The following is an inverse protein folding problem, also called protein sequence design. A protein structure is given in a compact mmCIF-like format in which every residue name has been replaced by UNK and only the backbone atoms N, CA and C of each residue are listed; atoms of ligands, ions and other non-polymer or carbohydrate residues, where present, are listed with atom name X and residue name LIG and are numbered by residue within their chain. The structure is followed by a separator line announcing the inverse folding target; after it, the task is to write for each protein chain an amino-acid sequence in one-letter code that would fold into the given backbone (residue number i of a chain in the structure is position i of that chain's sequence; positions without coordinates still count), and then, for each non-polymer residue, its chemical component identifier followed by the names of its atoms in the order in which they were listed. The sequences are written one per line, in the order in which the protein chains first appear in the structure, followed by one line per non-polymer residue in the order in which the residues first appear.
data_IF_738043484164
#
_entry.id   IF_738043484164
#
_cell.length_a   1.000
_cell.length_b   1.000
_cell.length_c   1.000
_cell.angle_alpha   90.00
_cell.angle_beta   90.00
_cell.angle_gamma   90.00
#
_symmetry.space_group_name_H-M   'P 1'
#
loop_
_entity.id
_entity.type
_entity.pdbx_description
1 polymer ?
#
# COMPACT_ATOMS: atom_id res chain seq x y z
N UNK A 1 64.69 -56.59 31.33
CA UNK A 1 63.18 -57.17 31.08
C UNK A 1 62.51 -56.52 30.83
N UNK A 2 61.96 -56.77 30.02
CA UNK A 2 59.76 -56.14 29.72
C UNK A 2 59.47 -55.74 28.69
N UNK A 3 59.24 -56.60 27.52
CA UNK A 3 58.71 -56.98 26.48
C UNK A 3 57.22 -55.68 26.97
N UNK A 4 57.11 -55.25 25.80
CA UNK A 4 55.12 -54.59 25.41
C UNK A 4 55.18 -54.21 23.72
N UNK A 5 54.23 -55.51 23.77
CA UNK A 5 53.44 -54.78 22.40
C UNK A 5 51.85 -54.11 22.39
N UNK A 6 52.22 -53.74 21.26
CA UNK A 6 51.01 -53.01 20.97
C UNK A 6 50.36 -52.80 19.59
N UNK A 7 49.16 -52.81 19.90
CA UNK A 7 47.62 -53.19 19.09
C UNK A 7 47.69 -52.31 17.98
N UNK A 8 47.38 -52.83 16.56
CA UNK A 8 46.49 -52.27 15.44
C UNK A 8 45.39 -51.80 16.10
N UNK A 9 44.91 -50.57 15.73
CA UNK A 9 43.54 -50.39 15.82
C UNK A 9 43.18 -50.05 14.10
N UNK A 10 42.42 -50.95 13.50
CA UNK A 10 41.58 -50.63 12.31
C UNK A 10 40.82 -49.15 12.71
N UNK A 11 40.96 -48.36 11.39
CA UNK A 11 39.49 -47.19 11.77
C UNK A 11 38.93 -47.51 10.76
N UNK A 12 37.54 -47.92 10.97
CA UNK A 12 36.20 -47.62 9.81
C UNK A 12 36.06 -46.48 9.71
N UNK A 13 36.15 -45.69 8.31
CA UNK A 13 35.20 -44.59 7.73
C UNK A 13 34.00 -44.54 7.23
N UNK A 14 32.95 -44.01 7.95
CA UNK A 14 31.76 -44.20 7.07
C UNK A 14 31.63 -43.53 5.87
N UNK A 15 31.30 -43.79 4.55
CA UNK A 15 31.05 -43.29 3.52
C UNK A 15 29.75 -42.19 3.50
N UNK A 16 30.36 -40.99 3.89
CA UNK A 16 29.25 -39.78 3.55
C UNK A 16 28.42 -40.09 2.16
N UNK A 17 27.03 -40.04 1.71
CA UNK A 17 26.21 -39.77 0.95
C UNK A 17 26.22 -38.78 0.62
N UNK A 18 27.01 -38.37 -0.50
CA UNK A 18 27.44 -36.71 -1.12
C UNK A 18 25.58 -36.50 -1.60
N UNK A 19 24.29 -35.75 -0.91
CA UNK A 19 23.16 -36.28 -1.52
C UNK A 19 23.20 -34.69 -2.95
N UNK A 20 22.86 -35.61 -3.66
CA UNK A 20 22.59 -34.02 -5.11
C UNK A 20 22.60 -32.94 -4.70
N UNK A 21 23.46 -31.90 -4.67
CA UNK A 21 22.73 -30.79 -4.58
C UNK A 21 21.43 -30.07 -5.79
N UNK A 22 19.65 -29.97 -5.12
CA UNK A 22 19.30 -29.75 -6.17
C UNK A 22 19.09 -28.64 -6.68
N UNK A 23 19.01 -28.87 -8.26
CA UNK A 23 18.96 -27.61 -8.93
C UNK A 23 17.78 -27.07 -8.53
N UNK A 24 17.97 -25.85 -7.96
CA UNK A 24 17.04 -24.92 -7.46
C UNK A 24 16.57 -24.47 -9.10
N UNK A 25 15.21 -24.44 -8.82
CA UNK A 25 14.49 -23.51 -10.30
C UNK A 25 14.55 -22.56 -10.11
N UNK A 26 14.91 -22.21 -11.49
CA UNK A 26 15.03 -20.46 -11.21
C UNK A 26 13.82 -20.10 -10.90
N UNK A 27 13.64 -18.71 -10.01
CA UNK A 27 12.46 -18.23 -9.72
C UNK A 27 11.49 -17.78 -10.74
N UNK A 28 10.46 -17.85 -10.40
CA UNK A 28 9.60 -16.86 -11.65
C UNK A 28 9.76 -15.62 -12.07
N UNK A 29 9.31 -14.79 -13.20
CA UNK A 29 10.02 -13.32 -13.50
C UNK A 29 9.07 -12.95 -12.76
N UNK A 30 9.51 -11.92 -12.27
CA UNK A 30 8.56 -10.49 -11.82
C UNK A 30 7.37 -10.18 -12.66
N UNK A 31 6.30 -10.04 -12.13
CA UNK A 31 4.90 -9.80 -12.53
C UNK A 31 4.32 -9.07 -11.74
N UNK A 32 3.15 -8.36 -12.29
CA UNK A 32 2.31 -7.32 -12.21
C UNK A 32 0.37 -7.73 -12.52
N UNK A 33 0.05 -7.93 -12.12
CA UNK A 33 -1.61 -7.73 -12.16
C UNK A 33 -2.37 -7.23 -11.57
N UNK A 34 -3.36 -6.46 -12.40
CA UNK A 34 -4.03 -5.70 -11.60
C UNK A 34 -5.34 -6.58 -11.22
N UNK A 35 -5.82 -6.84 -9.94
CA UNK A 35 -7.07 -7.53 -9.34
C UNK A 35 -7.81 -6.89 -9.04
N UNK A 36 -8.15 -5.24 -9.03
CA UNK A 36 -9.28 -4.34 -9.41
C UNK A 36 -8.91 -3.02 -9.62
N UNK A 37 -9.77 -2.21 -10.25
CA UNK A 37 -9.88 -0.74 -10.53
C UNK A 37 -11.38 -0.26 -9.44
N UNK A 38 -11.32 0.62 -8.53
CA UNK A 38 -12.63 1.24 -8.01
C UNK A 38 -13.01 2.35 -7.79
N UNK A 39 -14.23 2.85 -7.46
CA UNK A 39 -14.69 4.43 -7.93
C UNK A 39 -15.10 4.29 -6.34
N UNK A 40 -14.60 5.24 -5.84
CA UNK A 40 -15.21 5.52 -4.62
C UNK A 40 -16.74 6.04 -4.66
N UNK A 41 -17.08 6.67 -5.65
CA UNK A 41 -18.64 7.21 -6.58
C UNK A 41 -19.53 6.00 -6.65
N UNK A 42 -18.91 4.91 -7.25
CA UNK A 42 -19.46 3.63 -7.33
C UNK A 42 -20.68 3.32 -6.55
N UNK A 43 -20.36 3.36 -5.09
CA UNK A 43 -21.36 3.38 -4.14
C UNK A 43 -21.36 4.34 -2.76
N UNK A 44 -22.42 5.05 -3.26
CA UNK A 44 -23.08 6.87 -2.70
C UNK A 44 -22.56 6.75 -1.20
N UNK A 45 -23.13 5.40 -1.26
CA UNK A 45 -23.79 5.46 0.43
C UNK A 45 -22.57 5.20 1.54
N UNK A 46 -21.58 4.09 1.02
CA UNK A 46 -20.54 4.09 1.39
C UNK A 46 -19.73 5.01 1.44
N UNK A 47 -19.53 5.68 0.28
CA UNK A 47 -18.49 6.88 0.21
C UNK A 47 -19.20 8.06 0.84
N UNK A 48 -20.38 8.57 1.19
CA UNK A 48 -20.92 9.61 2.26
C UNK A 48 -20.53 9.48 3.55
N UNK A 49 -20.81 7.94 3.77
CA UNK A 49 -21.01 7.36 5.71
C UNK A 49 -18.98 7.25 5.27
N UNK A 50 -18.59 7.07 4.65
CA UNK A 50 -16.58 7.63 4.81
C UNK A 50 -16.14 8.95 4.82
N UNK A 51 -17.12 9.65 4.25
CA UNK A 51 -16.90 11.31 4.43
C UNK A 51 -17.18 11.31 5.80
N UNK A 52 -18.25 11.36 5.90
CA UNK A 52 -18.97 12.02 7.45
C UNK A 52 -18.29 11.06 8.78
N UNK A 53 -17.64 9.87 8.53
CA UNK A 53 -16.58 9.08 9.64
C UNK A 53 -15.47 9.93 9.99
N UNK A 54 -15.03 10.09 8.47
CA UNK A 54 -13.31 10.62 8.16
C UNK A 54 -13.60 12.03 9.12
N UNK A 55 -14.62 12.88 8.73
CA UNK A 55 -14.87 14.28 9.20
C UNK A 55 -14.73 14.47 10.71
N UNK A 56 -15.57 13.58 11.09
CA UNK A 56 -16.33 13.49 12.39
C UNK A 56 -14.91 13.01 13.50
N UNK A 57 -14.13 12.32 13.13
CA UNK A 57 -12.94 11.21 13.48
C UNK A 57 -11.65 12.16 13.23
N UNK A 58 -11.61 12.91 12.42
CA UNK A 58 -9.83 13.12 11.92
C UNK A 58 -9.89 14.66 12.20
N UNK A 59 -11.33 15.41 11.87
CA UNK A 59 -11.31 16.76 11.13
C UNK A 59 -11.96 17.66 12.90
N UNK A 60 -12.80 17.15 13.41
CA UNK A 60 -13.12 17.56 14.80
C UNK A 60 -12.24 17.71 15.73
N UNK A 61 -12.05 19.39 16.25
CA UNK A 61 -11.13 19.84 17.36
C UNK A 61 -11.46 19.23 19.00
N UNK A 62 -12.66 18.39 19.12
CA UNK A 62 -12.51 17.65 20.26
C UNK A 62 -11.88 16.63 20.32
N UNK A 63 -11.71 15.81 18.97
CA UNK A 63 -11.12 14.46 19.03
C UNK A 63 -9.74 14.23 19.06
N UNK A 64 -9.38 15.58 18.71
CA UNK A 64 -7.60 16.00 18.64
C UNK A 64 -6.78 15.33 19.75
N UNK A 65 -5.62 14.87 19.85
CA UNK A 65 -5.22 14.39 21.06
C UNK A 65 -5.40 15.63 22.03
N UNK A 66 -5.00 15.38 23.26
CA UNK A 66 -4.96 16.64 24.42
C UNK A 66 -3.12 17.19 24.11
N UNK A 67 -2.46 16.49 23.47
CA UNK A 67 -1.05 17.06 22.72
C UNK A 67 -1.25 18.31 21.92
N UNK A 68 -2.07 18.03 20.83
CA UNK A 68 -2.80 18.99 20.29
C UNK A 68 -3.35 19.82 20.60
N UNK A 69 -4.36 19.54 21.38
CA UNK A 69 -5.44 20.78 21.87
C UNK A 69 -4.54 21.76 23.01
N UNK A 70 -3.75 21.38 23.73
CA UNK A 70 -2.50 21.88 24.70
C UNK A 70 -1.62 22.85 23.88
N UNK A 71 -1.13 22.22 22.76
CA UNK A 71 -0.58 23.60 21.42
C UNK A 71 -1.25 24.67 20.99
N UNK A 72 -2.51 24.25 20.86
CA UNK A 72 -3.07 25.25 20.28
C UNK A 72 -3.95 26.29 21.45
N UNK A 73 -3.84 25.85 22.59
CA UNK A 73 -4.52 26.90 23.82
C UNK A 73 -3.29 27.68 23.87
N UNK A 74 -2.08 26.98 24.30
CA UNK A 74 -0.62 28.04 24.29
C UNK A 74 -0.06 28.83 23.20
N UNK A 75 -0.96 28.61 22.22
CA UNK A 75 -0.69 29.65 20.86
C UNK A 75 -2.06 30.65 20.93
N UNK A 76 -2.92 30.67 21.86
CA UNK A 76 -4.08 31.45 22.17
C UNK A 76 -4.76 30.63 21.30
N UNK A 77 -4.97 29.85 19.95
CA UNK A 77 -5.82 29.34 19.11
C UNK A 77 -7.31 28.27 20.27
N UNK A 78 -7.30 28.39 21.61
CA UNK A 78 -7.89 27.43 21.76
C UNK A 78 -9.20 27.20 21.80
N UNK A 79 -9.91 28.38 21.52
CA UNK A 79 -11.46 28.86 21.02
C UNK A 79 -11.59 28.07 19.68
N UNK A 80 -10.85 27.19 18.65
CA UNK A 80 -10.84 26.90 17.84
C UNK A 80 -11.18 25.12 18.39
N UNK A 81 -11.06 24.71 19.91
CA UNK A 81 -11.26 23.73 20.40
C UNK A 81 -12.98 23.68 20.21
N UNK A 82 -13.49 23.81 19.57
CA UNK A 82 -15.27 23.84 19.49
C UNK A 82 -15.86 22.51 18.88
N UNK A 83 -16.71 22.12 18.79
CA UNK A 83 -17.50 21.15 17.92
C UNK A 83 -17.41 21.77 16.07
N UNK A 84 -17.20 20.98 15.67
CA UNK A 84 -17.32 21.14 14.08
C UNK A 84 -18.54 22.53 13.69
N UNK A 85 -18.51 23.11 12.74
CA UNK A 85 -20.07 23.71 12.55
C UNK A 85 -20.51 22.78 11.40
N UNK A 86 -21.83 23.56 11.02
CA UNK A 86 -22.37 23.10 9.80
C UNK A 86 -21.66 23.10 8.50
N UNK A 87 -21.21 24.54 8.89
CA UNK A 87 -20.08 25.04 7.59
C UNK A 87 -18.73 24.61 7.46
N UNK A 88 -18.29 24.22 8.85
CA UNK A 88 -17.08 23.52 8.34
C UNK A 88 -17.02 22.03 8.17
N UNK A 89 -17.81 21.57 8.67
CA UNK A 89 -18.10 19.89 7.79
C UNK A 89 -18.39 20.02 6.15
N UNK A 90 -19.43 21.30 5.73
CA UNK A 90 -20.03 21.52 4.52
C UNK A 90 -18.63 21.87 3.76
N UNK A 91 -17.45 22.85 4.22
CA UNK A 91 -16.14 23.05 3.42
C UNK A 91 -15.55 21.61 3.67
N UNK A 92 -14.93 20.69 4.66
CA UNK A 92 -13.99 19.51 4.75
C UNK A 92 -15.15 18.07 3.14
N UNK A 93 -16.09 18.63 3.05
CA UNK A 93 -16.93 17.54 2.65
C UNK A 93 -16.54 17.78 0.91
N UNK A 94 -16.53 19.49 0.69
CA UNK A 94 -16.09 19.77 -0.44
C UNK A 94 -14.81 19.51 -0.60
N UNK A 95 -13.97 19.53 0.24
CA UNK A 95 -12.31 19.03 0.06
C UNK A 95 -12.15 17.85 -0.34
N UNK A 96 -12.88 16.73 0.70
CA UNK A 96 -12.87 15.25 -0.17
C UNK A 96 -13.42 15.07 -1.23
N UNK A 97 -14.72 15.32 -1.64
CA UNK A 97 -15.29 15.45 -2.92
C UNK A 97 -14.28 16.07 -3.99
N UNK A 98 -13.41 17.01 -3.71
CA UNK A 98 -12.84 17.12 -5.06
C UNK A 98 -11.85 16.69 -5.26
N UNK A 99 -10.79 15.59 -4.34
CA UNK A 99 -10.19 14.94 -4.77
C UNK A 99 -10.51 13.14 -5.13
N UNK A 100 -11.57 12.78 -4.37
CA UNK A 100 -12.42 11.48 -4.31
C UNK A 100 -13.11 11.04 -5.56
N UNK A 101 -13.60 12.61 -6.26
CA UNK A 101 -14.81 12.32 -6.68
C UNK A 101 -14.29 11.94 -8.37
N UNK A 102 -12.58 12.11 -8.52
CA UNK A 102 -12.59 11.47 -9.91
C UNK A 102 -11.57 10.76 -9.39
N UNK A 103 -10.91 10.50 -8.65
CA UNK A 103 -10.13 9.11 -7.79
C UNK A 103 -10.64 7.67 -7.86
N UNK A 104 -9.28 7.14 -8.48
CA UNK A 104 -9.74 5.90 -8.52
C UNK A 104 -8.69 4.99 -7.41
N UNK A 105 -9.12 3.66 -6.53
CA UNK A 105 -8.01 3.02 -5.77
C UNK A 105 -7.99 1.85 -6.89
N UNK A 106 -6.77 1.42 -6.63
CA UNK A 106 -6.25 0.42 -7.76
C UNK A 106 -5.23 -0.73 -6.77
N UNK A 107 -6.08 -1.89 -7.01
CA UNK A 107 -5.66 -2.87 -6.26
C UNK A 107 -4.51 -3.93 -7.28
N UNK A 108 -3.13 -4.12 -7.14
CA UNK A 108 -2.37 -4.57 -7.60
C UNK A 108 -1.93 -5.35 -7.39
N UNK A 109 -1.89 -7.00 -7.68
CA UNK A 109 -1.10 -8.13 -7.50
C UNK A 109 0.44 -7.82 -7.47
N UNK A 110 1.54 -7.95 -6.54
CA UNK A 110 2.73 -7.95 -7.26
C UNK A 110 3.25 -9.84 -6.45
N UNK A 111 4.41 -9.65 -8.12
CA UNK A 111 4.64 -11.58 -7.65
C UNK A 111 6.03 -11.00 -7.91
N UNK A 112 7.45 -11.90 -7.42
CA UNK A 112 8.38 -11.85 -7.35
C UNK A 112 9.19 -10.44 -7.95
N UNK A 113 8.91 -9.70 -6.87
CA UNK A 113 9.29 -8.54 -7.70
C UNK A 113 11.12 -7.99 -7.11
N UNK A 114 11.59 -7.81 -8.47
CA UNK A 114 13.01 -7.20 -8.16
C UNK A 114 13.61 -5.55 -7.90
N UNK A 115 14.71 -5.43 -7.70
CA UNK A 115 15.42 -4.14 -7.49
C UNK A 115 14.64 -3.17 -8.76
N UNK A 116 13.79 -3.27 -9.60
CA UNK A 116 13.27 -2.23 -10.34
C UNK A 116 11.84 -1.98 -9.94
N UNK A 117 11.02 -2.54 -9.29
CA UNK A 117 9.79 -2.58 -8.34
C UNK A 117 9.88 -1.19 -7.65
N UNK A 118 8.75 -0.13 -8.06
CA UNK A 118 8.86 0.81 -7.07
C UNK A 118 7.58 1.27 -7.47
N UNK A 119 6.78 1.92 -6.24
CA UNK A 119 5.18 1.77 -6.51
C UNK A 119 5.27 3.13 -6.99
N UNK A 120 5.92 4.49 -6.77
CA UNK A 120 6.08 5.31 -7.16
C UNK A 120 6.16 5.56 -9.63
N UNK A 121 6.41 4.25 -9.63
CA UNK A 121 6.08 3.95 -11.22
C UNK A 121 4.93 3.91 -11.66
N UNK A 122 3.54 3.48 -10.29
CA UNK A 122 2.50 3.53 -11.18
C UNK A 122 2.03 5.31 -11.63
N UNK A 123 2.13 5.29 -12.84
CA UNK A 123 1.44 6.88 -13.27
C UNK A 123 0.36 6.45 -14.40
N UNK A 124 -0.64 7.74 -14.51
CA UNK A 124 -0.93 7.69 -15.82
C UNK A 124 -0.22 8.69 -16.29
N UNK A 125 -0.22 8.49 -17.74
CA UNK A 125 0.87 9.66 -18.47
C UNK A 125 -0.38 10.89 -19.05
N UNK A 126 -0.05 12.07 -18.84
CA UNK A 126 -1.27 13.11 -19.17
C UNK A 126 -0.24 14.00 -20.48
N UNK A 127 -0.56 13.28 -21.59
CA UNK A 127 0.40 14.36 -22.91
C UNK A 127 0.15 15.37 -22.83
N UNK A 128 -1.01 16.09 -21.99
CA UNK A 128 -1.39 17.63 -21.92
C UNK A 128 -0.63 18.29 -20.81
N UNK A 129 -0.16 17.43 -20.13
CA UNK A 129 0.77 18.15 -19.10
C UNK A 129 2.37 17.58 -19.06
N UNK A 130 3.31 18.41 -18.27
CA UNK A 130 5.01 17.66 -18.02
C UNK A 130 4.72 16.73 -17.44
N UNK A 131 5.85 15.63 -17.58
CA UNK A 131 6.13 14.45 -16.78
C UNK A 131 6.16 14.32 -15.28
N UNK A 132 6.52 15.58 -15.06
CA UNK A 132 6.51 15.71 -13.05
C UNK A 132 5.37 16.07 -12.64
N UNK A 133 3.99 16.30 -13.85
CA UNK A 133 2.64 16.60 -13.57
C UNK A 133 1.89 15.71 -13.43
N UNK A 134 2.67 14.65 -14.19
CA UNK A 134 1.20 13.14 -14.20
C UNK A 134 1.01 12.53 -13.08
N UNK A 135 0.14 12.01 -13.29
CA UNK A 135 -1.13 11.47 -11.99
C UNK A 135 -0.07 10.24 -11.70
N UNK A 136 0.37 10.20 -10.16
CA UNK A 136 0.92 8.98 -9.88
C UNK A 136 0.23 8.24 -8.53
N UNK A 137 0.48 7.06 -7.97
CA UNK A 137 0.20 6.79 -6.95
C UNK A 137 0.74 7.15 -5.45
N UNK A 138 -1.04 7.30 -5.10
CA UNK A 138 -1.04 8.05 -3.75
C UNK A 138 -1.42 6.77 -2.78
N UNK A 139 -0.98 7.45 -1.46
CA UNK A 139 -1.12 6.98 0.08
C UNK A 139 -1.25 5.50 -0.44
N UNK A 140 0.25 4.78 -0.94
CA UNK A 140 -0.37 3.30 -0.80
C UNK A 140 0.07 2.53 0.29
N UNK A 141 -0.63 0.86 0.67
CA UNK A 141 -0.75 0.21 1.22
C UNK A 141 -0.68 -0.63 0.76
N UNK A 142 0.45 -1.86 1.46
CA UNK A 142 0.97 -3.00 0.77
C UNK A 142 -0.24 -4.14 1.91
N UNK A 143 -0.71 -4.98 0.95
CA UNK A 143 -1.79 -6.09 1.98
C UNK A 143 -1.04 -7.44 1.40
N UNK A 144 -1.45 -8.62 2.52
CA UNK A 144 -1.12 -9.82 2.46
C UNK A 144 -1.45 -10.19 0.82
N UNK A 145 -0.70 -11.49 0.54
CA UNK A 145 -1.49 -12.27 -0.84
C UNK A 145 -2.98 -12.33 -0.75
N UNK A 146 -3.60 -12.70 -0.51
CA UNK A 146 -4.66 -12.68 0.33
C UNK A 146 -5.84 -11.51 0.01
N UNK A 147 -5.11 -10.45 0.09
CA UNK A 147 -5.39 -9.18 0.11
C UNK A 147 -6.92 -8.68 2.23
N UNK A 148 -6.29 -9.88 3.09
CA UNK A 148 -7.34 -9.80 4.13
C UNK A 148 -6.38 -9.05 5.31
N UNK A 149 -5.26 -8.66 4.89
CA UNK A 149 -4.85 -7.57 6.08
C UNK A 149 -3.85 -7.28 6.06
N UNK A 150 -3.08 -6.17 6.48
CA UNK A 150 -2.12 -4.83 6.30
C UNK A 150 -1.16 -5.61 6.26
N UNK A 151 0.12 -5.35 5.69
CA UNK A 151 1.70 -5.68 5.93
C UNK A 151 2.30 -4.27 6.39
N UNK A 152 2.84 -4.57 7.55
CA UNK A 152 3.36 -3.27 8.74
C UNK A 152 4.84 -3.34 8.01
N UNK A 153 5.78 -2.70 6.88
CA UNK A 153 6.92 -2.63 6.72
C UNK A 153 7.75 -2.06 7.53
N UNK A 154 8.93 -2.04 8.03
CA UNK A 154 10.15 -1.54 9.34
C UNK A 154 10.33 -0.75 8.34
N UNK A 155 11.07 0.44 8.98
CA UNK A 155 11.28 1.92 8.74
C UNK A 155 12.36 2.05 8.01
N UNK A 156 13.28 0.75 7.28
CA UNK A 156 14.10 0.97 6.31
C UNK A 156 13.34 0.32 5.24
N UNK A 157 12.12 -0.04 5.35
CA UNK A 157 11.42 -1.35 4.03
C UNK A 157 11.24 -0.37 3.31
N UNK A 158 10.94 -0.16 1.74
CA UNK A 158 9.86 0.54 1.25
C UNK A 158 8.90 -0.45 0.62
N UNK A 159 9.18 -1.47 0.59
CA UNK A 159 8.47 -2.67 -0.17
C UNK A 159 8.51 -3.95 0.86
N UNK A 160 7.51 -4.73 0.93
CA UNK A 160 7.63 -6.21 1.42
C UNK A 160 8.63 -6.82 1.02
N UNK A 161 9.72 -7.51 1.75
CA UNK A 161 10.45 -8.55 1.49
C UNK A 161 9.90 -10.11 0.88
N UNK A 162 8.45 -9.83 0.90
CA UNK A 162 7.41 -11.29 0.37
C UNK A 162 8.18 -11.25 -1.23
N UNK A 163 7.75 -12.48 -1.37
CA UNK A 163 7.62 -12.64 -3.03
C UNK A 163 6.21 -12.35 -3.78
N UNK A 164 5.56 -12.38 -2.81
CA UNK A 164 3.84 -12.23 -3.58
C UNK A 164 3.11 -11.60 -2.11
N UNK A 165 2.32 -10.30 -2.50
CA UNK A 165 1.71 -9.59 -1.93
C UNK A 165 0.76 -8.72 -3.08
N UNK A 166 -0.12 -7.69 -2.19
CA UNK A 166 -0.75 -7.10 -3.27
C UNK A 166 -0.58 -5.30 -2.87
N UNK A 167 -0.30 -4.56 -3.51
CA UNK A 167 -0.43 -3.37 -2.97
C UNK A 167 -1.49 -2.47 -3.32
N UNK A 168 -2.28 -1.50 -2.66
CA UNK A 168 -3.44 -0.62 -2.61
C UNK A 168 -3.20 0.83 -3.15
N UNK A 169 -3.25 1.44 -3.80
CA UNK A 169 -3.13 2.95 -3.82
C UNK A 169 -4.41 3.86 -4.87
N UNK A 170 -3.88 5.03 -4.72
CA UNK A 170 -4.92 6.12 -5.25
C UNK A 170 -4.35 6.66 -6.33
N UNK A 171 -4.96 6.99 -7.41
CA UNK A 171 -4.75 8.08 -8.88
C UNK A 171 -5.62 8.63 -8.63
N UNK A 172 -5.29 9.78 -8.58
CA UNK A 172 -6.34 11.48 -8.79
C UNK A 172 -6.71 11.10 -10.07
N UNK A 173 -7.62 12.07 -10.72
CA UNK A 173 -7.76 12.17 -12.21
C UNK A 173 -7.83 11.59 -12.56
N UNK A 174 -8.34 10.14 -12.51
CA UNK A 174 -8.08 9.32 -13.35
C UNK A 174 -9.06 9.57 -15.20
N UNK A 175 -7.97 9.33 -16.08
CA UNK A 175 -8.66 8.66 -16.93
C UNK A 175 -9.15 7.41 -17.58
N UNK A 176 -10.38 7.12 -17.70
CA UNK A 176 -10.69 5.62 -18.10
C UNK A 176 -9.59 5.23 -19.73
N UNK A 177 -9.65 3.92 -19.84
CA UNK A 177 -8.91 4.08 -21.52
C UNK A 177 -7.42 4.64 -21.63
N UNK A 178 -7.16 4.82 -20.51
CA UNK A 178 -5.45 4.89 -20.39
C UNK A 178 -4.92 4.20 -19.88
N UNK A 179 -4.01 3.57 -20.42
CA UNK A 179 -3.15 2.55 -19.41
C UNK A 179 -2.16 2.93 -18.19
N UNK A 180 -1.88 2.43 -17.35
CA UNK A 180 -1.35 2.74 -16.25
C UNK A 180 0.27 1.78 -16.47
N UNK A 181 0.87 2.78 -16.73
CA UNK A 181 2.30 2.51 -16.65
C UNK A 181 2.81 2.34 -15.14
N UNK A 182 4.07 0.99 -15.32
CA UNK A 182 4.62 0.17 -13.94
C UNK A 182 5.87 0.29 -14.12
N UNK A 183 6.42 -0.18 -12.93
CA UNK A 183 8.47 -0.44 -13.11
C UNK A 183 8.27 -2.07 -14.33
N UNK A 184 7.25 -2.65 -14.87
CA UNK A 184 7.29 -3.78 -15.82
C UNK A 184 6.36 -3.44 -17.05
N UNK A 185 5.91 -2.16 -17.56
CA UNK A 185 5.32 -1.84 -18.69
C UNK A 185 4.26 -1.53 -18.06
N UNK A 186 3.24 -1.21 -19.05
CA UNK A 186 2.14 -0.95 -19.31
C UNK A 186 0.98 -2.01 -18.87
N UNK A 187 0.11 -1.64 -18.12
CA UNK A 187 -0.73 -2.33 -17.53
C UNK A 187 -2.44 -2.05 -17.89
N UNK A 188 -2.94 -2.69 -18.26
CA UNK A 188 -4.65 -2.09 -18.95
C UNK A 188 -5.49 -2.51 -17.98
N UNK A 189 -5.93 -1.71 -17.22
CA UNK A 189 -6.64 -1.58 -16.20
C UNK A 189 -8.53 -2.03 -16.67
N UNK A 190 -9.05 -3.18 -16.03
CA UNK A 190 -10.67 -3.23 -15.86
C UNK A 190 -11.57 -1.97 -15.55
N UNK A 191 -12.79 -2.03 -15.70
CA UNK A 191 -13.89 -0.67 -15.78
C UNK A 191 -13.74 -0.74 -14.37
N UNK A 192 -13.61 0.41 -13.79
CA UNK A 192 -14.18 0.98 -12.51
C UNK A 192 -15.30 -0.02 -11.57
N UNK A 193 -14.87 -0.68 -10.50
CA UNK A 193 -16.03 -1.34 -9.55
C UNK A 193 -16.73 -0.43 -8.13
N UNK A 194 -17.27 -0.95 -7.36
CA UNK A 194 -17.61 0.15 -6.11
C UNK A 194 -16.15 -0.64 -5.22
N UNK A 195 -16.00 0.22 -3.64
CA UNK A 195 -14.69 0.16 -3.69
C UNK A 195 -15.84 -1.02 -2.42
N UNK A 196 -14.32 -1.98 -2.43
CA UNK A 196 -14.90 -3.33 -1.60
C UNK A 196 -14.90 -2.98 -0.23
N UNK A 197 -15.65 -3.48 0.93
CA UNK A 197 -15.68 -3.07 2.36
C UNK A 197 -14.54 -3.12 3.12
N UNK A 198 -13.65 -4.65 2.64
CA UNK A 198 -12.22 -4.43 3.08
C UNK A 198 -11.54 -3.55 2.88
N UNK A 199 -11.75 -2.87 1.73
CA UNK A 199 -10.44 -1.68 1.07
C UNK A 199 -10.83 -0.46 1.86
N UNK A 200 -12.02 0.12 2.26
CA UNK A 200 -12.35 1.07 2.96
C UNK A 200 -11.57 0.84 4.44
N UNK A 201 -11.37 -0.41 4.92
CA UNK A 201 -10.82 -0.43 6.21
C UNK A 201 -9.42 -0.84 6.02
N UNK A 202 -8.70 -1.76 5.53
CA UNK A 202 -7.62 -1.69 5.29
C UNK A 202 -6.62 -0.90 4.68
N UNK A 203 -7.42 0.35 3.32
CA UNK A 203 -6.19 1.49 2.54
C UNK A 203 -7.21 2.68 2.69
N UNK A 204 -7.50 3.10 4.32
CA UNK A 204 -8.44 4.21 4.12
C UNK A 204 -7.67 5.49 3.27
N UNK A 205 -8.47 6.32 2.71
CA UNK A 205 -7.86 7.61 1.89
C UNK A 205 -7.35 8.91 3.04
N UNK A 206 -5.98 9.08 3.06
CA UNK A 206 -5.81 10.40 3.55
C UNK A 206 -5.66 11.18 2.40
N UNK A 207 -5.63 12.52 2.64
CA UNK A 207 -5.56 13.85 1.80
C UNK A 207 -4.30 14.53 1.34
N UNK A 208 -4.03 14.45 0.24
CA UNK A 208 -2.42 15.31 0.08
C UNK A 208 -2.37 16.59 0.68
N UNK A 209 -0.94 16.35 1.36
CA UNK A 209 -0.97 17.42 1.80
C UNK A 209 -0.08 18.51 1.15
#
# INVERSE_FOLDING_TARGET
MLRLSALSLLFFWPLLCVSPSGVMADPAPPSLEIIGLYSFRANRTEYDRFLARTIEEVHNPLNFSENLKNFLRDQGRGDEIRPLSREDREEWEGIYRAHLDEAVLVEVMVTNPDARFSVGHFIQPDPSRPPGQWQAAWNETFLTADGESRIELADTEKVPSSSRYRVVFVIHYWRQGTPLQSSYGDLTPPLPEPVPARLWRLAPYELPD
#
